data_IF_593481236151
#
_entry.id   IF_593481236151
#
_cell.length_a   1.000
_cell.length_b   1.000
_cell.length_c   1.000
_cell.angle_alpha   90.00
_cell.angle_beta   90.00
_cell.angle_gamma   90.00
#
_symmetry.space_group_name_H-M   'P 1'
#
loop_
_entity.id
_entity.type
_entity.pdbx_description
1 polymer ?
#
# COMPACT_ATOMS: atom_id res chain seq x y z
N UNK A 1 -75.39 -5.33 -13.47
CA UNK A 1 -76.50 -6.09 -12.79
C UNK A 1 -76.43 -7.35 -12.15
N UNK A 2 -76.98 -7.45 -10.79
CA UNK A 2 -77.16 -8.52 -10.25
C UNK A 2 -76.01 -9.05 -9.58
N UNK A 3 -75.13 -8.51 -8.30
CA UNK A 3 -76.13 -9.05 -6.46
C UNK A 3 -76.22 -10.63 -6.26
N UNK A 4 -75.40 -10.85 -4.99
CA UNK A 4 -76.26 -11.38 -3.87
C UNK A 4 -75.14 -12.29 -3.88
N UNK A 5 -74.25 -12.10 -2.22
CA UNK A 5 -75.07 -12.68 -1.22
C UNK A 5 -74.08 -14.32 -0.50
N UNK A 6 -73.33 -13.65 0.73
CA UNK A 6 -73.66 -14.49 2.20
C UNK A 6 -73.90 -15.51 1.78
N UNK A 7 -72.89 -16.46 2.74
CA UNK A 7 -73.24 -16.72 3.90
C UNK A 7 -71.82 -17.24 5.19
N UNK A 8 -72.24 -16.52 6.07
CA UNK A 8 -71.28 -16.83 7.95
C UNK A 8 -71.25 -18.42 8.25
N UNK A 9 -70.52 -19.12 8.61
CA UNK A 9 -70.57 -19.84 9.50
C UNK A 9 -69.02 -20.23 10.15
N UNK A 10 -69.25 -19.72 11.68
CA UNK A 10 -68.45 -19.89 12.91
C UNK A 10 -68.76 -20.64 13.69
N UNK A 11 -67.31 -21.87 14.02
CA UNK A 11 -67.11 -22.44 14.51
C UNK A 11 -66.17 -22.34 15.36
N UNK A 12 -66.52 -22.23 16.89
CA UNK A 12 -65.94 -21.81 17.67
C UNK A 12 -64.96 -23.53 18.32
N UNK A 13 -63.86 -23.87 18.41
CA UNK A 13 -63.09 -24.68 19.21
C UNK A 13 -61.99 -24.68 19.41
N UNK A 14 -62.38 -24.64 21.32
CA UNK A 14 -61.70 -24.93 22.36
C UNK A 14 -59.98 -24.71 22.55
N UNK A 15 -59.36 -24.13 22.96
CA UNK A 15 -57.80 -24.30 23.47
C UNK A 15 -57.19 -25.27 24.11
N UNK A 16 -56.63 -26.07 23.43
CA UNK A 16 -55.67 -26.89 24.30
C UNK A 16 -54.24 -26.42 25.03
N UNK A 17 -53.78 -26.22 25.87
CA UNK A 17 -52.91 -25.12 26.58
C UNK A 17 -51.57 -26.73 26.53
N UNK A 18 -50.76 -26.80 25.33
CA UNK A 18 -49.54 -27.92 26.44
C UNK A 18 -48.30 -26.91 26.61
N UNK A 19 -47.56 -26.63 27.86
CA UNK A 19 -46.56 -26.39 28.14
C UNK A 19 -45.18 -26.98 27.55
N UNK A 20 -45.11 -26.01 26.20
CA UNK A 20 -43.65 -26.31 25.69
C UNK A 20 -42.70 -26.03 26.56
N UNK A 21 -42.11 -26.82 27.18
CA UNK A 21 -40.66 -26.47 27.99
C UNK A 21 -39.45 -26.23 26.71
N UNK A 22 -39.36 -25.41 26.88
CA UNK A 22 -38.39 -24.52 25.71
C UNK A 22 -37.06 -25.12 26.67
N UNK A 23 -36.34 -25.97 25.73
CA UNK A 23 -34.84 -26.40 26.22
C UNK A 23 -34.19 -25.33 25.09
N UNK A 24 -33.65 -23.91 26.11
CA UNK A 24 -32.47 -23.31 25.65
C UNK A 24 -31.81 -23.31 25.12
N UNK A 25 -32.07 -24.14 23.78
CA UNK A 25 -30.34 -24.42 22.85
C UNK A 25 -30.21 -22.35 22.62
N UNK A 26 -29.02 -22.04 23.58
CA UNK A 26 -28.04 -20.99 23.16
C UNK A 26 -27.31 -21.23 21.96
N UNK A 27 -27.97 -20.69 21.07
CA UNK A 27 -27.88 -20.74 19.58
C UNK A 27 -26.55 -19.39 19.87
N UNK A 28 -25.12 -19.95 19.49
CA UNK A 28 -24.27 -19.34 19.68
C UNK A 28 -24.57 -17.90 18.95
N UNK A 29 -24.03 -16.75 19.33
CA UNK A 29 -24.07 -15.88 18.00
C UNK A 29 -23.03 -16.48 17.50
N UNK A 30 -23.14 -16.30 16.17
CA UNK A 30 -22.64 -16.63 15.12
C UNK A 30 -21.94 -14.85 15.04
N UNK A 31 -20.81 -14.74 15.28
CA UNK A 31 -20.50 -13.79 15.59
C UNK A 31 -20.26 -13.17 13.96
N UNK A 32 -21.27 -11.75 13.60
CA UNK A 32 -21.01 -11.57 12.39
C UNK A 32 -19.44 -11.34 11.68
N UNK A 33 -18.83 -11.74 10.90
CA UNK A 33 -17.89 -11.66 9.72
C UNK A 33 -17.56 -10.25 9.80
N UNK A 34 -16.47 -9.36 10.51
CA UNK A 34 -15.89 -8.15 10.15
C UNK A 34 -15.47 -7.66 8.85
N UNK A 35 -15.95 -7.08 7.98
CA UNK A 35 -15.20 -6.61 6.70
C UNK A 35 -13.90 -5.46 7.06
N UNK A 36 -13.20 -5.35 6.47
CA UNK A 36 -11.70 -4.48 6.49
C UNK A 36 -11.79 -4.69 4.65
N UNK A 37 -11.69 -3.49 4.47
CA UNK A 37 -11.25 -2.87 3.06
C UNK A 37 -9.27 -2.48 3.27
N UNK A 38 -9.15 -2.64 2.59
CA UNK A 38 -7.35 -2.61 2.59
C UNK A 38 -7.02 -2.00 0.78
N UNK A 39 -6.68 -0.77 0.97
CA UNK A 39 -6.41 -0.11 -0.44
C UNK A 39 -4.68 -0.31 -0.58
N UNK A 40 -4.09 -0.78 -1.40
CA UNK A 40 -2.94 -0.96 -2.43
C UNK A 40 -2.79 -0.37 -3.49
N UNK A 41 -1.63 -0.46 -4.09
CA UNK A 41 -1.52 0.12 -5.23
C UNK A 41 -0.09 -0.80 -5.90
N UNK A 42 -0.83 -1.99 -7.03
CA UNK A 42 -0.08 -3.17 -7.89
C UNK A 42 -0.54 -4.21 -7.42
N UNK A 43 -0.35 -5.08 -8.23
CA UNK A 43 -1.12 -7.12 -7.71
C UNK A 43 -0.12 -7.49 -7.31
N UNK A 44 1.02 -7.20 -6.85
CA UNK A 44 1.93 -7.86 -6.19
C UNK A 44 1.29 -7.59 -4.49
N UNK A 45 0.85 -7.00 -4.22
CA UNK A 45 0.10 -7.16 -3.02
C UNK A 45 -0.62 -7.90 -2.78
N UNK A 46 -1.23 -8.60 -3.42
CA UNK A 46 -2.17 -9.85 -2.96
C UNK A 46 -1.42 -10.55 -2.83
N UNK A 47 -0.40 -10.93 -3.39
CA UNK A 47 0.73 -11.92 -2.82
C UNK A 47 1.24 -11.62 -1.44
N UNK A 48 1.49 -10.50 -1.20
CA UNK A 48 2.30 -9.71 0.39
C UNK A 48 1.35 -9.71 1.28
N UNK A 49 0.03 -9.78 1.17
CA UNK A 49 -1.16 -9.53 2.29
C UNK A 49 -1.73 -11.25 2.24
N UNK A 50 -1.53 -11.51 1.49
CA UNK A 50 -2.10 -13.49 1.49
C UNK A 50 -1.93 -13.79 3.14
N UNK A 51 -1.03 -13.89 3.63
CA UNK A 51 -1.03 -14.76 4.59
C UNK A 51 -1.47 -13.97 6.26
N UNK A 52 -1.68 -12.53 5.74
CA UNK A 52 -2.40 -11.96 6.82
C UNK A 52 -3.91 -11.94 6.33
N UNK A 53 -4.19 -12.06 5.34
CA UNK A 53 -5.84 -12.48 4.81
C UNK A 53 -6.31 -13.63 5.33
N UNK A 54 -5.35 -15.06 5.50
CA UNK A 54 -5.82 -15.91 5.96
C UNK A 54 -5.91 -16.49 7.25
N UNK A 55 -5.11 -15.59 8.29
CA UNK A 55 -4.95 -15.50 9.29
C UNK A 55 -6.38 -14.69 10.12
N UNK A 56 -6.37 -13.37 9.78
CA UNK A 56 -7.71 -12.80 9.97
C UNK A 56 -8.77 -13.09 9.60
N UNK A 57 -9.36 -14.40 8.32
CA UNK A 57 -10.27 -15.32 8.27
C UNK A 57 -10.40 -16.15 9.62
N UNK A 58 -9.51 -16.43 10.48
CA UNK A 58 -9.88 -17.17 11.44
C UNK A 58 -10.25 -16.40 12.46
N UNK A 59 -10.24 -15.58 12.59
CA UNK A 59 -10.62 -14.10 13.59
C UNK A 59 -11.80 -13.74 13.32
N UNK A 60 -12.66 -13.92 11.77
CA UNK A 60 -13.66 -13.50 11.87
C UNK A 60 -13.67 -12.35 10.90
N UNK A 61 -12.30 -11.99 10.45
CA UNK A 61 -12.16 -10.32 9.89
C UNK A 61 -11.71 -10.80 8.30
N UNK A 62 -12.33 -10.65 7.20
CA UNK A 62 -12.67 -10.52 5.85
C UNK A 62 -11.69 -9.19 5.45
N UNK A 63 -10.33 -9.47 5.27
CA UNK A 63 -9.40 -8.98 4.68
C UNK A 63 -9.59 -8.53 2.99
N UNK A 64 -10.19 -7.41 2.58
CA UNK A 64 -10.65 -7.43 1.41
C UNK A 64 -9.57 -6.45 0.64
N UNK A 65 -8.89 -6.80 -0.72
CA UNK A 65 -7.70 -5.87 -0.84
C UNK A 65 -8.75 -5.10 -2.19
N UNK A 66 -8.36 -3.73 -1.97
CA UNK A 66 -8.59 -2.68 -3.25
C UNK A 66 -7.63 -2.35 -3.97
N UNK A 67 -7.41 -2.72 -5.17
CA UNK A 67 -6.03 -2.38 -6.33
C UNK A 67 -6.24 -1.05 -6.81
N UNK A 68 -5.86 0.03 -6.45
CA UNK A 68 -5.32 1.05 -7.29
C UNK A 68 -4.03 1.25 -8.44
N UNK A 69 -4.22 1.64 -9.20
CA UNK A 69 -3.19 2.34 -10.72
C UNK A 69 -2.26 2.93 -10.27
N UNK A 70 -2.90 3.68 -9.54
CA UNK A 70 -1.68 4.92 -9.01
C UNK A 70 -1.75 5.23 -7.63
N UNK A 71 -0.51 6.16 -7.33
CA UNK A 71 -0.05 6.68 -6.08
C UNK A 71 -1.49 7.57 -5.31
N UNK A 72 -1.90 8.75 -6.51
CA UNK A 72 -2.58 9.75 -6.10
C UNK A 72 -4.17 9.21 -5.75
N UNK A 73 -4.74 7.93 -6.08
CA UNK A 73 -6.09 8.12 -5.55
C UNK A 73 -6.38 7.43 -3.95
N UNK A 74 -5.60 6.35 -3.51
CA UNK A 74 -5.57 6.03 -2.56
C UNK A 74 -6.07 6.20 -1.08
N UNK A 75 -4.80 7.83 -1.02
CA UNK A 75 -5.32 9.03 0.42
C UNK A 75 -6.59 9.63 0.07
N UNK A 76 -7.04 9.82 -1.16
CA UNK A 76 -8.32 10.51 -1.05
C UNK A 76 -9.65 9.20 -0.69
N UNK A 77 -9.68 7.93 -1.00
CA UNK A 77 -10.47 6.69 -0.90
C UNK A 77 -10.34 6.73 0.23
N UNK A 78 -9.41 6.53 1.20
CA UNK A 78 -9.13 6.53 2.77
C UNK A 78 -9.82 7.45 3.37
N UNK A 79 -9.54 8.64 3.15
CA UNK A 79 -10.00 9.50 4.01
C UNK A 79 -11.43 9.92 3.86
N UNK A 80 -12.40 9.44 2.28
CA UNK A 80 -13.49 9.99 2.39
C UNK A 80 -14.16 8.14 2.40
N UNK A 81 -13.69 7.36 3.48
CA UNK A 81 -14.29 6.16 3.96
C UNK A 81 -14.30 5.14 2.70
N UNK A 82 -13.87 5.10 1.57
CA UNK A 82 -14.31 4.55 0.65
C UNK A 82 -13.23 2.94 0.75
N UNK A 83 -12.19 2.89 1.71
CA UNK A 83 -11.62 1.91 2.35
C UNK A 83 -11.16 2.20 3.62
N UNK A 84 -10.94 1.34 3.87
CA UNK A 84 -10.66 1.27 5.71
C UNK A 84 -9.03 1.45 5.91
N UNK A 85 -8.30 1.07 5.45
CA UNK A 85 -6.47 1.46 5.26
C UNK A 85 -6.43 1.41 4.18
N UNK A 86 -5.01 1.81 4.02
CA UNK A 86 -4.45 1.83 2.85
C UNK A 86 -2.89 1.46 3.36
N UNK A 87 -1.93 0.47 2.06
CA UNK A 87 -0.62 0.25 2.40
C UNK A 87 0.05 0.03 1.14
N UNK A 88 0.43 1.26 1.07
CA UNK A 88 0.96 1.27 -0.59
C UNK A 88 2.41 2.37 -0.52
N UNK A 89 1.99 3.53 0.55
CA UNK A 89 2.81 5.00 0.87
C UNK A 89 4.24 4.63 1.81
N UNK A 90 5.43 5.28 1.44
CA UNK A 90 6.25 5.36 2.52
C UNK A 90 5.97 7.04 2.97
N UNK A 91 6.48 7.37 4.55
CA UNK A 91 5.86 7.78 5.65
C UNK A 91 5.90 9.81 4.83
N UNK A 92 7.18 9.80 3.96
CA UNK A 92 7.34 11.07 3.53
C UNK A 92 6.74 11.42 2.50
N UNK A 93 5.90 10.23 1.70
CA UNK A 93 5.21 10.58 0.41
C UNK A 93 3.81 11.14 1.81
N UNK A 94 3.37 10.41 2.12
CA UNK A 94 2.18 10.45 3.26
C UNK A 94 2.27 11.81 4.16
N UNK A 95 3.36 12.20 4.77
CA UNK A 95 3.75 13.71 5.01
C UNK A 95 3.58 15.04 3.74
N UNK A 96 3.84 14.52 2.67
CA UNK A 96 3.79 15.46 1.94
C UNK A 96 2.13 15.80 1.35
N UNK A 97 1.30 14.25 0.97
CA UNK A 97 0.11 14.58 0.76
C UNK A 97 -0.69 14.89 1.85
N UNK A 98 -0.61 14.96 3.22
CA UNK A 98 -1.29 15.64 4.17
C UNK A 98 -0.82 17.05 4.17
N UNK A 99 0.20 17.58 3.75
CA UNK A 99 0.66 18.83 3.71
C UNK A 99 -0.12 19.42 2.74
N UNK A 100 -0.61 18.75 1.12
CA UNK A 100 -0.56 19.51 0.03
C UNK A 100 -2.43 19.77 0.34
N UNK A 101 -2.87 18.06 0.58
CA UNK A 101 -4.33 18.13 0.61
C UNK A 101 -5.37 18.39 2.02
N UNK A 102 -4.34 18.01 3.08
CA UNK A 102 -5.24 18.21 4.30
C UNK A 102 -6.49 17.01 4.32
N UNK A 103 -5.72 15.99 3.90
CA UNK A 103 -6.18 14.65 4.83
C UNK A 103 -6.40 14.22 6.08
N UNK A 104 -6.94 13.76 6.76
CA UNK A 104 -7.18 13.53 7.83
C UNK A 104 -7.07 12.25 8.15
N UNK A 105 -5.87 11.47 8.05
CA UNK A 105 -5.46 10.22 7.68
C UNK A 105 -4.30 9.98 8.92
N UNK A 106 -3.29 8.98 9.43
CA UNK A 106 -2.16 9.13 9.85
C UNK A 106 -2.13 7.57 9.92
N UNK A 107 -0.39 7.14 9.86
CA UNK A 107 0.45 5.94 9.96
C UNK A 107 -0.07 5.79 11.39
N UNK A 108 -0.49 3.73 11.18
CA UNK A 108 -0.94 3.23 11.98
C UNK A 108 -0.01 2.19 12.79
N UNK A 109 1.10 1.66 11.39
CA UNK A 109 2.42 0.91 11.11
C UNK A 109 3.41 1.03 10.50
N UNK A 110 4.46 0.60 10.63
CA UNK A 110 5.38 0.16 9.35
C UNK A 110 4.89 -1.03 8.86
N UNK A 111 5.59 -1.50 7.10
CA UNK A 111 5.40 -2.30 6.90
C UNK A 111 7.10 -3.06 6.25
N UNK A 112 7.29 -2.53 5.61
CA UNK A 112 8.77 -3.16 4.88
C UNK A 112 9.56 -1.73 4.51
N UNK A 113 10.40 -1.83 3.56
CA UNK A 113 11.08 -0.90 2.90
C UNK A 113 11.82 -1.60 1.92
N UNK A 114 11.52 -0.76 0.44
CA UNK A 114 11.65 -1.77 -0.72
C UNK A 114 12.83 -0.58 -1.41
N UNK A 115 14.02 -1.23 -2.66
CA UNK A 115 14.44 -0.23 -3.21
C UNK A 115 13.93 0.56 -4.24
N UNK A 116 14.78 1.42 -4.67
CA UNK A 116 14.04 2.38 -6.21
C UNK A 116 15.52 2.39 -6.72
N UNK A 117 15.82 1.14 -7.42
CA UNK A 117 16.47 0.78 -8.33
C UNK A 117 16.29 1.44 -9.88
N UNK A 118 17.62 1.73 -10.45
CA UNK A 118 17.57 1.89 -12.17
C UNK A 118 17.73 0.79 -13.24
N UNK A 119 16.79 0.88 -13.62
CA UNK A 119 16.89 -0.06 -14.58
C UNK A 119 17.05 0.48 -16.47
N UNK A 120 17.68 -0.69 -17.04
CA UNK A 120 17.69 -0.87 -18.59
C UNK A 120 17.68 -1.67 -19.37
N UNK A 121 17.25 -1.55 -20.55
CA UNK A 121 16.99 -2.31 -21.95
C UNK A 121 17.94 -1.92 -22.48
N UNK A 122 19.06 -1.04 -22.54
CA UNK A 122 20.20 -0.45 -23.58
C UNK A 122 21.36 -0.57 -23.79
N UNK A 123 21.74 -0.96 -21.79
CA UNK A 123 22.92 -0.41 -21.43
C UNK A 123 23.08 -1.78 -19.96
N UNK A 124 23.80 -2.63 -20.16
CA UNK A 124 23.87 -3.37 -19.05
C UNK A 124 25.11 -2.81 -18.07
N UNK A 125 25.48 -1.20 -17.77
CA UNK A 125 26.10 -0.89 -16.21
C UNK A 125 26.17 0.59 -16.73
N UNK A 126 26.21 1.45 -15.16
CA UNK A 126 26.47 2.67 -15.40
C UNK A 126 27.11 3.29 -16.49
N UNK A 127 28.85 1.95 -16.48
CA UNK A 127 29.87 3.13 -17.61
C UNK A 127 29.54 2.65 -18.96
N UNK A 128 28.54 2.23 -19.52
CA UNK A 128 28.17 2.48 -20.58
C UNK A 128 26.77 4.09 -20.49
N UNK A 129 27.00 4.10 -20.12
CA UNK A 129 25.94 5.57 -20.33
C UNK A 129 26.92 6.64 -21.07
N UNK A 130 26.68 7.62 -21.27
CA UNK A 130 27.31 8.81 -22.05
C UNK A 130 26.32 10.05 -22.32
N UNK A 131 26.95 11.14 -22.71
CA UNK A 131 26.25 12.24 -22.96
C UNK A 131 24.68 12.17 -24.26
N UNK A 132 23.74 12.48 -23.50
CA UNK A 132 22.70 12.66 -24.62
C UNK A 132 21.91 11.75 -23.75
N UNK A 133 22.06 10.48 -23.48
CA UNK A 133 21.33 9.41 -22.69
C UNK A 133 20.26 9.91 -21.95
N UNK A 134 18.68 9.73 -22.09
CA UNK A 134 17.69 9.68 -21.16
C UNK A 134 17.50 8.64 -20.09
N UNK A 135 17.63 9.39 -18.98
CA UNK A 135 16.92 8.88 -17.66
C UNK A 135 15.52 9.37 -17.01
N UNK A 136 14.20 8.52 -17.46
CA UNK A 136 13.16 8.54 -17.08
C UNK A 136 13.43 8.54 -15.27
N UNK A 137 12.29 9.58 -14.31
CA UNK A 137 12.24 9.28 -12.91
C UNK A 137 10.89 9.65 -12.58
N UNK A 138 10.48 9.14 -11.33
CA UNK A 138 8.96 9.96 -10.74
C UNK A 138 9.17 10.94 -10.79
N UNK A 139 7.80 11.75 -11.15
CA UNK A 139 7.26 13.25 -11.28
C UNK A 139 7.01 14.00 -10.07
N UNK A 140 6.44 12.89 -9.06
CA UNK A 140 5.95 13.74 -7.34
C UNK A 140 7.37 14.03 -6.53
N UNK A 141 6.97 15.20 -6.14
CA UNK A 141 8.52 15.41 -5.01
C UNK A 141 8.75 14.84 -4.63
N UNK A 142 8.36 13.35 -3.90
CA UNK A 142 9.25 12.38 -2.70
C UNK A 142 9.63 11.29 -3.21
N UNK A 143 9.05 10.56 -4.26
CA UNK A 143 9.99 9.67 -5.51
C UNK A 143 10.87 10.63 -6.23
N UNK A 144 10.82 11.39 -7.11
CA UNK A 144 11.31 12.09 -7.34
C UNK A 144 12.67 12.06 -6.83
N UNK A 145 12.43 12.94 -5.52
CA UNK A 145 13.71 13.89 -4.68
C UNK A 145 14.41 12.57 -4.48
N UNK A 146 13.71 11.42 -4.38
CA UNK A 146 14.41 10.02 -3.86
C UNK A 146 15.54 9.67 -5.40
N UNK A 147 14.95 9.55 -6.34
CA UNK A 147 15.28 9.18 -7.43
C UNK A 147 16.77 10.22 -7.72
N UNK A 148 16.45 11.48 -7.74
CA UNK A 148 17.26 12.14 -7.83
C UNK A 148 18.88 11.96 -6.74
N UNK A 149 18.40 11.56 -5.63
CA UNK A 149 19.53 11.07 -4.94
C UNK A 149 19.85 9.63 -5.12
N UNK A 150 19.38 8.65 -5.91
CA UNK A 150 19.83 7.83 -6.35
C UNK A 150 21.15 8.05 -7.14
N UNK A 151 20.41 8.68 -8.60
CA UNK A 151 21.22 9.20 -9.39
C UNK A 151 23.18 9.74 -8.91
N UNK A 152 22.53 10.68 -7.92
CA UNK A 152 23.90 10.99 -7.07
C UNK A 152 24.96 9.97 -6.52
N UNK A 153 24.34 8.47 -5.70
CA UNK A 153 25.00 8.27 -5.33
C UNK A 153 25.54 7.15 -6.63
N UNK A 154 24.64 7.27 -7.69
CA UNK A 154 24.94 6.46 -8.55
C UNK A 154 26.37 6.68 -9.11
N UNK A 155 27.16 8.34 -8.80
CA UNK A 155 27.81 9.17 -9.35
C UNK A 155 27.62 9.64 -10.71
N UNK A 156 26.28 9.74 -11.38
CA UNK A 156 26.28 10.11 -12.63
C UNK A 156 26.03 11.67 -12.40
N UNK A 157 24.98 12.34 -11.02
CA UNK A 157 25.10 13.77 -10.63
C UNK A 157 25.74 13.87 -9.33
N UNK A 158 26.27 14.99 -9.63
CA UNK A 158 26.38 15.73 -8.15
C UNK A 158 25.56 17.15 -7.50
N UNK A 159 24.75 16.67 -6.07
CA UNK A 159 24.18 17.80 -5.47
C UNK A 159 24.66 19.15 -5.32
N UNK A 160 24.10 20.08 -4.91
CA UNK A 160 24.54 21.12 -3.88
C UNK A 160 24.67 21.26 -2.80
N UNK A 161 25.38 21.66 -2.08
CA UNK A 161 25.35 21.10 -0.41
C UNK A 161 24.46 21.55 0.53
N UNK A 162 23.52 22.21 -0.15
CA UNK A 162 22.64 23.17 0.51
C UNK A 162 20.81 22.23 0.10
N UNK A 163 21.27 21.48 -1.08
CA UNK A 163 20.03 20.48 -1.42
C UNK A 163 19.00 20.00 -0.04
N UNK A 164 17.98 20.23 -0.48
CA UNK A 164 16.79 19.88 0.57
C UNK A 164 16.98 18.34 0.93
N UNK A 165 16.11 17.45 1.77
CA UNK A 165 15.72 16.16 1.61
C UNK A 165 15.40 15.85 0.65
N UNK A 166 14.67 16.25 -0.16
CA UNK A 166 13.91 16.09 -1.49
C UNK A 166 14.15 17.22 -2.50
N UNK A 167 15.16 17.19 -3.17
CA UNK A 167 16.20 17.61 -4.19
C UNK A 167 15.10 17.68 -5.13
N UNK A 168 15.16 18.41 -6.34
CA UNK A 168 14.73 18.91 -7.55
C UNK A 168 15.90 19.19 -8.18
N UNK A 169 15.63 18.47 -9.84
CA UNK A 169 16.55 19.14 -10.89
C UNK A 169 17.46 20.41 -10.52
N UNK A 170 16.75 21.78 -9.88
CA UNK A 170 17.42 22.83 -10.12
C UNK A 170 18.44 22.80 -8.51
N UNK A 171 18.29 21.50 -7.83
CA UNK A 171 19.82 20.99 -6.76
C UNK A 171 20.46 20.43 -7.36
N UNK A 172 20.77 20.29 -8.08
CA UNK A 172 21.66 19.65 -9.76
C UNK A 172 22.91 20.56 -9.65
N UNK A 173 24.35 20.57 -8.90
CA UNK A 173 25.08 21.10 -9.40
C UNK A 173 25.92 20.79 -10.49
N UNK A 174 26.44 19.76 -10.62
CA UNK A 174 27.01 18.96 -11.89
C UNK A 174 26.08 17.75 -12.76
N UNK A 175 26.55 17.65 -13.84
CA UNK A 175 25.93 16.30 -14.62
C UNK A 175 27.82 15.85 -14.98
N UNK A 176 28.28 15.23 -14.03
CA UNK A 176 28.97 14.23 -14.21
C UNK A 176 29.13 13.16 -15.61
N UNK A 177 27.93 12.73 -16.09
CA UNK A 177 27.67 12.22 -17.28
C UNK A 177 26.59 13.21 -17.85
N UNK A 178 26.31 13.68 -19.24
CA UNK A 178 26.06 14.67 -19.94
C UNK A 178 24.81 14.01 -20.16
N UNK A 179 23.76 13.36 -19.22
CA UNK A 179 22.41 12.91 -19.24
C UNK A 179 20.97 13.59 -18.90
N UNK A 180 20.56 13.49 -19.90
CA UNK A 180 18.51 14.44 -20.17
C UNK A 180 17.94 13.43 -18.64
N UNK A 181 17.35 14.37 -18.04
CA UNK A 181 16.55 13.19 -17.02
C UNK A 181 15.20 13.97 -17.12
N UNK A 182 14.27 13.12 -17.45
CA UNK A 182 12.81 12.80 -17.96
C UNK A 182 12.05 12.58 -16.98
N UNK A 183 10.90 13.83 -15.76
CA UNK A 183 10.34 13.44 -14.99
C UNK A 183 8.80 12.55 -15.72
N UNK A 184 8.44 11.57 -15.04
CA UNK A 184 7.02 10.79 -15.84
C UNK A 184 6.48 10.29 -14.41
N UNK A 185 4.99 10.13 -14.43
CA UNK A 185 3.90 9.41 -13.59
C UNK A 185 4.92 8.46 -13.01
N UNK A 186 4.85 8.13 -12.02
CA UNK A 186 5.92 6.43 -11.46
C UNK A 186 5.43 5.68 -12.04
N UNK A 187 3.78 5.28 -12.28
CA UNK A 187 3.23 3.96 -13.06
C UNK A 187 3.09 4.00 -14.62
N UNK A 188 3.71 5.23 -14.91
CA UNK A 188 3.81 4.89 -16.33
C UNK A 188 5.31 4.42 -17.28
N UNK A 189 6.42 4.83 -15.99
CA UNK A 189 7.52 4.64 -16.40
C UNK A 189 8.27 2.86 -16.65
N UNK A 190 7.47 2.06 -16.55
CA UNK A 190 7.93 0.80 -16.83
C UNK A 190 7.74 0.62 -18.61
N UNK A 191 6.53 1.24 -18.34
CA UNK A 191 5.95 0.88 -20.27
C UNK A 191 6.68 1.56 -21.13
N UNK A 192 7.74 2.70 -20.61
CA UNK A 192 8.79 3.48 -21.55
C UNK A 192 9.81 3.14 -21.60
N UNK A 193 10.44 1.97 -20.47
CA UNK A 193 11.61 1.96 -20.65
C UNK A 193 12.56 1.71 -22.03
N UNK A 194 11.59 0.77 -23.02
CA UNK A 194 12.25 0.59 -24.00
C UNK A 194 12.46 1.98 -24.76
N UNK A 195 11.90 2.88 -24.61
CA UNK A 195 11.69 4.27 -25.22
C UNK A 195 13.21 5.28 -24.70
N UNK A 196 13.34 4.98 -23.38
CA UNK A 196 14.48 5.95 -22.51
C UNK A 196 15.80 4.98 -22.75
N UNK A 197 16.88 5.59 -22.40
CA UNK A 197 17.73 5.07 -21.86
C UNK A 197 18.17 3.83 -21.01
N UNK A 198 18.11 4.87 -19.62
CA UNK A 198 17.23 4.20 -18.50
C UNK A 198 16.31 4.55 -17.84
N UNK A 199 15.42 3.81 -16.93
CA UNK A 199 14.53 4.55 -15.41
C UNK A 199 14.75 4.06 -14.37
N UNK A 200 14.64 5.06 -12.93
CA UNK A 200 14.20 4.55 -11.85
C UNK A 200 13.11 4.72 -12.20
N UNK A 201 12.51 3.21 -11.26
CA UNK A 201 10.96 2.91 -11.04
C UNK A 201 11.57 2.31 -9.97
N UNK A 202 9.69 2.92 -9.62
CA UNK A 202 9.42 2.25 -8.01
C UNK A 202 9.32 1.06 -7.92
N UNK A 203 9.79 -0.14 -6.46
CA UNK A 203 9.95 -1.42 -6.57
C UNK A 203 8.49 -2.14 -6.54
N UNK A 204 7.26 -1.93 -6.42
CA UNK A 204 5.97 -2.62 -6.84
C UNK A 204 6.09 -2.27 -8.35
N UNK A 205 6.27 -1.42 -9.32
CA UNK A 205 5.67 -1.12 -10.53
C UNK A 205 6.82 -2.31 -11.42
N UNK A 206 8.31 -2.05 -10.76
CA UNK A 206 9.11 -3.05 -10.89
C UNK A 206 8.68 -4.31 -11.41
N UNK A 207 8.03 -4.66 -10.12
CA UNK A 207 8.13 -6.16 -9.64
C UNK A 207 6.10 -6.28 -10.85
N UNK A 208 5.35 -5.86 -10.85
CA UNK A 208 4.19 -5.68 -11.66
C UNK A 208 4.70 -5.81 -13.25
N UNK A 209 5.59 -5.22 -13.28
CA UNK A 209 6.10 -5.20 -15.53
C UNK A 209 6.77 -6.68 -15.21
N UNK A 210 7.39 -7.11 -14.21
CA UNK A 210 8.08 -8.39 -14.28
C UNK A 210 9.70 -7.96 -14.25
N UNK A 211 9.98 -7.11 -14.21
CA UNK A 211 11.69 -6.88 -14.09
C UNK A 211 12.17 -7.64 -12.68
N UNK A 212 13.34 -7.96 -12.77
CA UNK A 212 14.19 -8.27 -11.30
C UNK A 212 15.02 -7.49 -10.77
N UNK A 213 14.96 -7.06 -9.28
CA UNK A 213 16.45 -6.62 -8.84
C UNK A 213 17.51 -7.15 -9.35
N UNK A 214 17.92 -7.95 -9.82
CA UNK A 214 19.38 -8.59 -10.23
C UNK A 214 19.42 -7.72 -11.94
N UNK A 215 18.32 -7.29 -12.63
CA UNK A 215 18.52 -6.76 -13.82
C UNK A 215 19.01 -5.38 -13.46
N UNK A 216 18.73 -4.60 -12.33
CA UNK A 216 19.23 -3.48 -12.38
C UNK A 216 20.62 -3.19 -12.62
N UNK A 217 20.49 -1.97 -13.36
CA UNK A 217 21.81 -1.95 -13.53
C UNK A 217 22.92 -0.76 -12.25
N UNK A 218 21.65 -0.20 -11.29
CA UNK A 218 22.09 0.00 -10.29
C UNK A 218 21.27 -0.01 -9.04
N UNK A 219 21.40 -0.26 -7.86
CA UNK A 219 20.59 -0.79 -6.67
C UNK A 219 20.70 0.12 -5.89
N UNK A 220 19.41 1.06 -5.25
CA UNK A 220 19.07 1.29 -4.06
C UNK A 220 19.55 0.87 -3.01
N UNK A 221 20.89 1.32 -2.37
CA UNK A 221 21.26 0.69 -0.88
C UNK A 221 20.95 1.67 0.40
N UNK A 222 20.22 2.97 0.02
CA UNK A 222 20.07 3.87 1.36
C UNK A 222 18.37 3.19 1.80
N UNK A 223 18.84 1.89 2.22
CA UNK A 223 17.71 1.09 2.67
C UNK A 223 17.53 1.79 4.59
N UNK A 224 18.19 2.29 5.11
CA UNK A 224 17.95 2.61 6.57
C UNK A 224 17.35 3.71 6.90
N UNK A 225 16.68 4.66 5.72
CA UNK A 225 16.36 6.18 6.11
C UNK A 225 14.68 5.69 6.18
N UNK A 226 14.30 5.93 7.42
CA UNK A 226 12.75 5.66 8.46
C UNK A 226 11.94 6.57 7.08
N UNK A 227 12.47 7.68 6.89
CA UNK A 227 11.36 8.90 5.96
C UNK A 227 10.49 7.92 4.50
N UNK A 228 11.57 6.99 4.48
CA UNK A 228 11.01 5.79 3.30
C UNK A 228 10.46 4.29 3.40
N UNK A 229 10.33 4.17 5.23
CA UNK A 229 9.69 3.09 4.95
C UNK A 229 8.22 3.15 4.94
N UNK A 230 7.36 2.02 4.39
CA UNK A 230 6.46 1.74 3.88
C UNK A 230 5.91 1.85 5.05
N UNK A 231 3.92 2.06 5.03
CA UNK A 231 2.89 1.97 6.45
C UNK A 231 1.39 1.61 6.09
N UNK A 232 1.31 1.43 7.12
CA UNK A 232 -0.54 1.41 7.07
C UNK A 232 -0.91 2.71 7.42
N UNK A 233 -1.85 2.96 6.68
CA UNK A 233 -2.51 4.55 7.09
C UNK A 233 -3.92 4.34 7.72
N UNK A 234 -4.68 4.80 8.79
CA UNK A 234 -6.34 4.58 8.87
C UNK A 234 -6.62 6.17 8.60
N UNK A 235 -7.86 6.32 9.37
CA UNK A 235 -8.64 7.63 9.20
C UNK A 235 -8.45 8.04 10.58
N UNK A 236 -8.07 9.58 10.93
CA UNK A 236 -7.95 10.10 12.36
C UNK A 236 -9.23 9.47 13.11
N UNK A 237 -10.78 9.44 12.05
CA UNK A 237 -11.75 9.69 13.03
C UNK A 237 -12.12 8.28 13.41
N UNK A 238 -11.51 6.91 12.50
CA UNK A 238 -11.49 5.51 13.40
C UNK A 238 -10.70 5.51 14.30
N UNK A 239 -9.86 6.31 14.79
CA UNK A 239 -8.75 5.83 15.75
C UNK A 239 -9.29 6.53 17.29
N UNK A 240 -10.71 6.74 16.90
CA UNK A 240 -11.40 7.58 17.96
C UNK A 240 -12.51 6.40 18.29
N UNK A 241 -12.57 5.60 17.64
CA UNK A 241 -13.88 3.96 18.05
C UNK A 241 -12.65 2.80 18.22
N UNK A 242 -12.64 2.25 19.88
CA UNK A 242 -12.21 1.24 20.26
C UNK A 242 -11.88 0.03 19.49
N UNK A 243 -13.58 -0.06 18.58
CA UNK A 243 -13.40 -1.37 18.20
C UNK A 243 -12.58 -1.82 17.24
N UNK A 244 -12.77 -0.48 16.12
CA UNK A 244 -12.10 -0.43 15.23
C UNK A 244 -10.53 -0.29 15.37
N UNK A 245 -10.03 -0.08 16.12
CA UNK A 245 -8.42 -0.08 16.79
C UNK A 245 -8.31 -1.24 17.02
N UNK A 246 -9.24 -1.95 17.97
CA UNK A 246 -9.09 -3.52 18.32
C UNK A 246 -8.98 -4.21 16.56
N UNK A 247 -9.87 -3.81 15.89
CA UNK A 247 -9.73 -4.53 14.75
C UNK A 247 -8.32 -4.41 13.72
N UNK A 248 -7.94 -3.17 13.77
CA UNK A 248 -6.79 -2.86 12.70
C UNK A 248 -5.36 -3.09 13.63
N UNK A 249 -5.43 -3.30 14.70
CA UNK A 249 -4.13 -3.95 15.66
C UNK A 249 -3.83 -5.43 15.33
N UNK A 250 -5.06 -6.18 14.87
CA UNK A 250 -5.43 -7.48 14.46
C UNK A 250 -4.51 -7.53 13.02
N UNK A 251 -5.48 -6.56 11.96
CA UNK A 251 -4.61 -6.64 10.85
C UNK A 251 -3.50 -6.40 10.66
N UNK A 252 -2.54 -5.56 11.58
CA UNK A 252 -1.21 -4.94 11.67
C UNK A 252 -0.29 -6.23 12.26
N UNK A 253 -1.19 -6.72 13.22
CA UNK A 253 -0.41 -7.87 13.60
C UNK A 253 -0.42 -9.16 12.87
N UNK A 254 -1.28 -9.76 11.91
CA UNK A 254 -1.18 -10.44 10.86
C UNK A 254 -0.44 -10.06 10.09
N UNK A 255 -0.36 -8.81 9.28
CA UNK A 255 0.53 -8.66 8.75
C UNK A 255 2.33 -8.78 9.38
N UNK A 256 2.59 -8.13 10.24
CA UNK A 256 3.76 -8.37 10.98
C UNK A 256 3.80 -9.70 11.61
N UNK A 257 4.43 -10.29 10.60
CA UNK A 257 4.21 -12.15 11.35
C UNK A 257 5.64 -12.57 9.97
N UNK A 258 5.61 -13.38 10.83
CA UNK A 258 6.84 -14.52 10.43
C UNK A 258 6.33 -15.46 8.61
N UNK A 259 5.20 -15.39 8.93
CA UNK A 259 4.50 -16.00 7.54
C UNK A 259 4.41 -14.93 6.43
N UNK A 260 4.27 -13.57 6.71
CA UNK A 260 4.77 -11.75 5.85
C UNK A 260 6.36 -12.41 5.66
N UNK A 261 7.17 -12.47 6.71
CA UNK A 261 8.66 -12.21 6.40
C UNK A 261 9.05 -13.56 5.10
N UNK A 262 7.95 -14.52 5.67
CA UNK A 262 8.90 -15.55 4.38
C UNK A 262 8.00 -15.22 3.06
N UNK A 263 7.27 -14.60 2.82
CA UNK A 263 6.93 -14.29 1.82
C UNK A 263 7.50 -13.42 1.28
N UNK A 264 8.54 -12.22 1.76
CA UNK A 264 9.39 -11.11 0.95
C UNK A 264 10.45 -12.48 0.55
N UNK A 265 11.13 -13.61 2.08
CA UNK A 265 12.21 -14.10 1.73
C UNK A 265 12.17 -15.27 0.14
N UNK A 266 11.07 -15.71 0.28
CA UNK A 266 10.66 -17.01 -0.55
C UNK A 266 9.70 -16.87 -1.84
N UNK A 267 8.61 -15.70 -1.87
CA UNK A 267 8.60 -15.22 -3.01
C UNK A 267 9.18 -14.07 -3.43
N UNK A 268 9.56 -13.01 -2.95
CA UNK A 268 10.21 -11.57 -3.59
C UNK A 268 11.75 -11.76 -2.95
N UNK A 269 12.25 -13.11 -3.35
CA UNK A 269 13.79 -13.20 -2.46
C UNK A 269 14.56 -12.03 -2.06
N UNK A 270 14.08 -11.54 -0.91
CA UNK A 270 14.30 -10.20 -0.06
C UNK A 270 14.24 -8.96 -0.67
N UNK A 271 13.63 -8.55 -1.82
CA UNK A 271 13.31 -7.51 -1.96
C UNK A 271 12.65 -6.28 -1.22
N UNK A 272 11.75 -6.86 -0.76
CA UNK A 272 11.14 -6.30 0.87
C UNK A 272 11.78 -6.45 2.08
N UNK A 273 12.21 -5.27 2.89
CA UNK A 273 12.79 -5.64 4.15
C UNK A 273 11.99 -5.20 4.55
N UNK A 274 11.56 -5.92 6.16
CA UNK A 274 10.91 -5.55 6.90
C UNK A 274 11.19 -4.00 8.17
N UNK A 275 10.58 -3.35 7.97
CA UNK A 275 11.10 -2.21 9.32
C UNK A 275 10.15 -2.07 9.90
N UNK A 276 10.54 -1.10 11.48
CA UNK A 276 9.73 -0.46 12.16
C UNK A 276 8.45 -1.68 12.77
N UNK A 277 8.51 -3.17 12.64
CA UNK A 277 7.71 -3.66 13.01
C UNK A 277 7.60 -3.95 14.95
N UNK A 278 8.94 -3.34 15.42
CA UNK A 278 8.65 -3.27 16.83
C UNK A 278 8.25 -2.08 17.56
N UNK A 279 7.80 -1.31 16.40
CA UNK A 279 7.14 0.41 16.67
C UNK A 279 5.82 -0.17 16.89
N UNK A 280 4.87 -0.26 18.20
CA UNK A 280 3.49 0.23 17.80
C UNK A 280 2.55 1.49 17.99
N UNK A 281 2.62 1.98 17.23
CA UNK A 281 2.08 3.27 16.87
C UNK A 281 0.60 3.28 17.16
N UNK A 282 -0.43 2.29 17.52
CA UNK A 282 -1.06 2.17 18.15
C UNK A 282 -1.43 1.81 20.01
N UNK A 283 -0.14 1.99 20.35
CA UNK A 283 0.25 1.75 21.60
C UNK A 283 -1.26 2.82 22.61
N UNK A 284 -0.65 4.50 22.31
CA UNK A 284 -1.60 4.67 22.74
C UNK A 284 -3.06 5.11 22.83
N UNK A 285 -4.03 4.52 21.95
CA UNK A 285 -5.24 4.25 21.36
C UNK A 285 -5.69 3.94 21.88
#
# INVERSE_FOLDING_TARGET
MKLKKLLAAALALTALALPLTSCGNSAGKTAGTTTVKLGVVGSIYEDLWTPAKEALKEEGIDLEIVQFSDYVTPNNALDNGDIDLNAFQHHIYLDNELEQYGYKIEPIAYTFIIPLNLYSHKVDSLSELKDGDVIAIPDDVTNGGRAIKVLAAAGLITLKADADFNPTLDDIETYNVGIEIKELKANTIPSVLEDVTAAIINGNYALDFGLKTEEAIYKDDVLDEEKYWNLVAARTADLSDPAKVETYKKVVAAFQSDATEKVFNETFGGYFIKVGWDQDLLASR
#
